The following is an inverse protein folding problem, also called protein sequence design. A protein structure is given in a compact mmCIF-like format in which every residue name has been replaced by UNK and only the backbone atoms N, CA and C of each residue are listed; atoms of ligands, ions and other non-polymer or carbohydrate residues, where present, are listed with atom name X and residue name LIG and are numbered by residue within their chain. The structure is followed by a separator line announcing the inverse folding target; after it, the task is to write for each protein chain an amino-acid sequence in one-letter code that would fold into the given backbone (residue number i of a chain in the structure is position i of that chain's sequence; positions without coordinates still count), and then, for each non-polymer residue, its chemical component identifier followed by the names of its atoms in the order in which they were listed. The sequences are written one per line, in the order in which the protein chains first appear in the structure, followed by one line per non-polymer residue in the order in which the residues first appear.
data_IF_667103017944
#
_entry.id   IF_667103017944
#
_cell.length_a   1.000
_cell.length_b   1.000
_cell.length_c   1.000
_cell.angle_alpha   90.00
_cell.angle_beta   90.00
_cell.angle_gamma   90.00
#
_symmetry.space_group_name_H-M   'P 1'
#
loop_
_entity.id
_entity.type
_entity.pdbx_description
1 polymer ?
#
# COMPACT_ATOMS: atom_id res chain seq x y z
N UNK A 1 -24.35 -14.90 37.79
CA UNK A 1 -23.03 -14.09 37.98
C UNK A 1 -21.89 -13.89 37.35
N UNK A 2 -21.46 -14.32 36.55
CA UNK A 2 -20.62 -14.61 35.26
C UNK A 2 -20.61 -13.85 34.08
N UNK A 3 -21.72 -13.34 33.98
CA UNK A 3 -22.64 -12.52 32.65
C UNK A 3 -22.38 -10.87 33.44
N UNK A 4 -23.14 -10.59 34.11
CA UNK A 4 -22.82 -9.28 34.40
C UNK A 4 -20.96 -8.72 35.22
N UNK A 5 -20.59 -9.52 35.64
CA UNK A 5 -18.81 -9.66 35.81
C UNK A 5 -18.28 -9.22 34.56
N UNK A 6 -18.79 -10.16 33.68
CA UNK A 6 -17.81 -9.90 31.99
C UNK A 6 -18.46 -8.46 31.12
N UNK A 7 -19.62 -7.98 31.41
CA UNK A 7 -20.29 -6.76 31.24
C UNK A 7 -18.84 -5.82 31.80
N UNK A 8 -19.44 -5.77 33.25
CA UNK A 8 -18.48 -4.45 34.54
C UNK A 8 -17.07 -4.87 33.56
N UNK A 9 -16.46 -5.69 33.30
CA UNK A 9 -14.79 -6.11 33.03
C UNK A 9 -14.92 -5.35 31.95
N UNK A 10 -16.40 -5.32 30.76
CA UNK A 10 -15.67 -4.62 29.27
C UNK A 10 -16.13 -3.46 29.27
N UNK A 11 -16.98 -3.01 30.59
CA UNK A 11 -16.82 -1.38 31.23
C UNK A 11 -15.49 -0.59 31.35
N UNK A 12 -15.07 -1.50 32.37
CA UNK A 12 -13.92 -0.98 32.69
C UNK A 12 -13.36 -0.77 31.75
N UNK A 13 -13.02 -2.20 31.07
CA UNK A 13 -12.06 -2.20 29.69
C UNK A 13 -11.88 -0.61 29.24
N UNK A 14 -12.91 -0.46 28.29
CA UNK A 14 -13.50 0.98 27.67
C UNK A 14 -13.40 2.01 28.42
N UNK A 15 -13.76 2.18 29.33
CA UNK A 15 -12.80 3.26 30.26
C UNK A 15 -11.95 3.44 30.30
N UNK A 16 -10.87 2.40 30.33
CA UNK A 16 -9.40 2.46 30.38
C UNK A 16 -9.06 3.23 29.42
N UNK A 17 -9.71 2.39 28.31
CA UNK A 17 -9.06 2.55 26.71
C UNK A 17 -9.62 4.10 26.61
N UNK A 18 -10.90 4.29 26.80
CA UNK A 18 -11.31 6.26 26.48
C UNK A 18 -9.92 6.70 27.27
N UNK A 19 -9.81 6.69 28.54
CA UNK A 19 -8.89 7.55 29.24
C UNK A 19 -7.74 7.64 28.51
N UNK A 20 -6.95 6.49 28.30
CA UNK A 20 -5.55 6.18 27.63
C UNK A 20 -6.18 7.29 26.27
N UNK A 21 -6.84 6.78 25.64
CA UNK A 21 -7.23 7.74 24.55
C UNK A 21 -6.55 9.14 24.65
N UNK A 22 -7.50 9.96 25.43
CA UNK A 22 -7.08 11.42 25.90
C UNK A 22 -6.19 11.26 26.26
N UNK A 23 -5.38 10.91 26.71
CA UNK A 23 -4.27 11.26 26.74
C UNK A 23 -2.94 11.03 25.92
N UNK A 24 -2.94 10.13 24.98
CA UNK A 24 -1.85 9.69 23.90
C UNK A 24 -2.64 10.75 22.68
N UNK A 25 -3.77 10.98 22.11
CA UNK A 25 -4.01 11.98 21.25
C UNK A 25 -3.51 12.97 21.18
N UNK A 26 -3.11 13.64 22.60
CA UNK A 26 -2.31 15.32 22.15
C UNK A 26 -0.82 15.07 21.45
N UNK A 27 0.10 14.15 22.20
CA UNK A 27 1.18 14.25 21.28
C UNK A 27 1.30 13.08 20.09
N UNK A 28 0.32 12.61 19.90
CA UNK A 28 -0.02 11.83 18.33
C UNK A 28 -0.16 12.67 17.29
N UNK A 29 -0.99 13.65 17.71
CA UNK A 29 -1.08 14.89 16.72
C UNK A 29 0.15 15.89 16.29
N UNK A 30 0.93 15.86 17.26
CA UNK A 30 2.04 16.46 16.98
C UNK A 30 3.40 15.17 16.07
N UNK A 31 3.20 13.95 15.82
CA UNK A 31 3.75 13.03 14.74
C UNK A 31 3.30 12.31 14.13
N UNK A 32 2.07 12.96 13.91
CA UNK A 32 1.67 12.45 12.94
C UNK A 32 2.14 12.75 11.54
N UNK A 33 2.45 11.83 10.83
CA UNK A 33 2.76 12.56 9.28
C UNK A 33 1.13 12.46 8.76
N UNK A 34 1.31 13.86 7.51
CA UNK A 34 0.07 14.23 6.94
C UNK A 34 -0.58 12.74 6.02
N UNK A 35 -0.62 11.97 6.61
CA UNK A 35 -1.29 10.67 6.38
C UNK A 35 -2.79 11.24 5.75
N UNK A 36 -3.73 12.04 6.32
CA UNK A 36 -4.72 12.34 6.68
C UNK A 36 -5.88 12.54 5.14
N UNK A 37 -4.93 12.88 4.28
CA UNK A 37 -5.31 13.03 2.71
C UNK A 37 -5.80 11.77 2.14
N UNK A 38 -5.09 10.47 2.63
CA UNK A 38 -5.41 9.13 1.98
C UNK A 38 -6.26 8.44 3.11
N UNK A 39 -6.39 8.56 4.02
CA UNK A 39 -7.83 7.59 4.68
C UNK A 39 -8.61 8.51 4.06
N UNK A 40 -8.68 9.72 3.90
CA UNK A 40 -10.13 10.06 3.70
C UNK A 40 -11.19 10.15 2.27
N UNK A 41 -9.48 9.56 1.25
CA UNK A 41 -9.71 8.95 0.25
C UNK A 41 -10.53 7.38 0.22
N UNK A 42 -10.03 6.68 1.40
CA UNK A 42 -9.92 5.20 1.54
C UNK A 42 -11.80 5.15 1.50
N UNK A 43 -12.53 6.28 1.32
CA UNK A 43 -14.17 5.68 1.53
C UNK A 43 -15.22 5.42 0.07
N UNK A 44 -14.06 4.76 -0.54
CA UNK A 44 -14.46 4.16 -1.51
C UNK A 44 -13.71 2.36 -1.62
N UNK A 45 -13.34 1.64 -0.43
CA UNK A 45 -12.75 0.65 0.27
C UNK A 45 -14.09 0.00 0.69
N UNK A 46 -14.10 -1.63 0.31
CA UNK A 46 -15.10 -2.30 0.88
C UNK A 46 -14.59 -2.30 2.30
N UNK A 47 -16.27 -2.22 3.51
CA UNK A 47 -15.91 -2.38 4.89
C UNK A 47 -14.77 -3.21 5.37
N UNK A 48 -14.92 -4.55 4.64
CA UNK A 48 -14.28 -5.52 4.76
C UNK A 48 -12.44 -5.27 4.92
N UNK A 49 -12.71 -5.17 4.02
CA UNK A 49 -10.83 -4.77 4.23
C UNK A 49 -10.44 -3.46 5.07
N UNK A 50 -11.18 -2.67 5.29
CA UNK A 50 -10.57 -1.77 6.87
C UNK A 50 -10.53 -2.57 7.79
N UNK A 51 -11.57 -3.50 8.50
CA UNK A 51 -11.77 -4.07 9.21
C UNK A 51 -10.64 -5.44 8.88
N UNK A 52 -9.84 -6.18 8.16
CA UNK A 52 -9.66 -6.75 7.76
C UNK A 52 -8.25 -6.48 8.67
N UNK A 53 -7.38 -5.26 7.53
CA UNK A 53 -6.55 -4.59 8.18
C UNK A 53 -6.46 -4.47 10.35
N UNK A 54 -7.43 -4.22 10.51
CA UNK A 54 -7.21 -3.42 11.85
C UNK A 54 -7.30 -5.12 12.79
N UNK A 55 -7.59 -6.14 11.99
CA UNK A 55 -7.70 -7.52 13.04
C UNK A 55 -5.92 -8.18 12.59
N UNK A 56 -5.32 -7.61 12.17
CA UNK A 56 -3.54 -7.74 11.42
C UNK A 56 -3.70 -8.60 10.44
N UNK A 57 -5.05 -8.75 9.50
CA UNK A 57 -4.38 -9.16 8.29
C UNK A 57 -4.50 -8.57 7.10
N UNK A 58 -3.44 -7.67 7.55
CA UNK A 58 -2.93 -6.73 5.93
C UNK A 58 -2.79 -7.54 5.09
N UNK A 59 -1.78 -8.60 5.17
CA UNK A 59 -1.22 -9.45 4.11
C UNK A 59 -2.35 -10.07 3.23
N UNK A 60 -3.56 -10.48 3.85
CA UNK A 60 -4.82 -11.20 3.29
C UNK A 60 -5.01 -9.75 2.55
N UNK A 61 -5.41 -8.77 3.07
CA UNK A 61 -6.08 -7.30 2.38
C UNK A 61 -5.62 -6.87 0.99
N UNK A 62 -4.00 -7.11 1.66
CA UNK A 62 -2.91 -6.71 0.59
C UNK A 62 -3.01 -7.19 -1.03
N UNK A 63 -2.92 -8.74 -0.61
CA UNK A 63 -3.43 -10.18 -1.76
C UNK A 63 -4.54 -9.79 -2.41
N UNK A 64 -5.23 -9.81 -1.85
CA UNK A 64 -7.15 -9.21 -2.49
C UNK A 64 -6.90 -7.89 -3.11
N UNK A 65 -6.32 -6.85 -2.62
CA UNK A 65 -6.33 -5.46 -3.24
C UNK A 65 -5.34 -5.72 -4.49
N UNK A 66 -4.35 -6.40 -4.48
CA UNK A 66 -3.62 -7.03 -5.83
C UNK A 66 -4.28 -7.47 -6.70
N UNK A 67 -4.80 -8.66 -6.29
CA UNK A 67 -5.61 -9.81 -7.04
C UNK A 67 -6.91 -8.77 -8.21
N UNK A 68 -7.39 -7.58 -7.63
CA UNK A 68 -8.25 -6.72 -7.91
C UNK A 68 -7.49 -6.01 -8.89
N UNK A 69 -6.01 -5.92 -8.67
CA UNK A 69 -5.62 -4.46 -9.49
C UNK A 69 -5.17 -4.83 -11.30
N UNK A 70 -5.16 -6.08 -10.86
CA UNK A 70 -5.26 -7.27 -12.30
C UNK A 70 -6.24 -6.88 -13.44
N UNK A 71 -7.55 -6.36 -12.93
CA UNK A 71 -8.33 -6.20 -14.07
C UNK A 71 -8.52 -4.96 -14.35
N UNK A 72 -7.40 -4.27 -13.43
CA UNK A 72 -7.35 -2.62 -13.61
C UNK A 72 -6.23 -2.43 -14.52
N UNK A 73 -4.86 -3.23 -14.33
CA UNK A 73 -4.30 -3.59 -15.33
C UNK A 73 -4.04 -3.87 -17.05
N UNK A 74 -5.31 -4.90 -17.36
CA UNK A 74 -6.29 -5.14 -18.57
C UNK A 74 -6.99 -4.50 -19.47
N UNK A 75 -7.71 -3.23 -18.68
CA UNK A 75 -8.06 -2.23 -18.77
C UNK A 75 -7.44 -0.90 -18.81
N UNK A 76 -6.54 -1.03 -18.76
CA UNK A 76 -5.29 -0.01 -18.82
C UNK A 76 -5.94 1.75 -17.86
N UNK A 77 -6.43 1.24 -16.78
CA UNK A 77 -7.18 2.24 -15.94
C UNK A 77 -6.04 2.86 -15.50
N UNK A 78 -4.82 3.66 -15.37
CA UNK A 78 -3.35 3.89 -14.97
C UNK A 78 -3.98 4.73 -13.87
N UNK A 79 -4.47 5.61 -13.68
CA UNK A 79 -5.04 6.27 -12.16
C UNK A 79 -5.88 5.90 -10.94
N UNK A 80 -6.49 4.49 -11.32
CA UNK A 80 -6.93 3.91 -10.45
C UNK A 80 -5.87 2.93 -9.73
N UNK A 81 -5.32 2.54 -11.04
CA UNK A 81 -4.19 1.71 -10.37
C UNK A 81 -3.04 1.85 -9.31
N UNK A 82 -2.51 3.16 -9.51
CA UNK A 82 -1.22 3.87 -8.83
C UNK A 82 -1.59 3.64 -7.31
N UNK A 83 -3.04 3.96 -6.53
CA UNK A 83 -3.47 4.23 -5.88
C UNK A 83 -3.23 2.50 -4.78
N UNK A 84 -3.77 1.47 -5.94
CA UNK A 84 -3.90 0.33 -5.39
C UNK A 84 -2.48 -0.21 -5.07
N UNK A 85 -1.52 0.14 -5.91
CA UNK A 85 -0.21 0.08 -5.47
C UNK A 85 0.62 -0.02 -4.61
N UNK A 86 -0.10 1.90 -4.04
CA UNK A 86 0.51 2.19 -2.84
C UNK A 86 -0.22 1.44 -1.51
N UNK A 87 -1.30 1.30 -1.86
CA UNK A 87 -2.17 0.51 -0.74
C UNK A 87 -1.53 -0.72 -0.08
N UNK A 88 -1.37 -1.60 -1.30
CA UNK A 88 -0.79 -2.65 -1.04
C UNK A 88 0.84 -2.76 -0.93
N UNK A 89 1.61 -2.08 -1.33
CA UNK A 89 2.93 -1.50 -0.86
C UNK A 89 2.34 -1.36 1.29
N UNK A 90 2.05 -0.69 1.59
CA UNK A 90 2.13 -0.38 3.04
C UNK A 90 1.34 -1.26 3.76
N UNK A 91 0.54 -2.13 3.17
CA UNK A 91 -0.25 -2.80 3.69
C UNK A 91 0.84 -4.25 4.23
N UNK A 92 1.40 -4.95 2.64
CA UNK A 92 2.51 -6.00 2.84
C UNK A 92 3.81 -5.58 2.13
N UNK A 93 4.69 -4.39 3.19
CA UNK A 93 6.12 -3.80 2.28
C UNK A 93 6.91 -5.10 2.02
N UNK A 94 6.40 -6.60 2.37
CA UNK A 94 7.42 -7.69 1.23
C UNK A 94 6.98 -8.19 0.56
N UNK A 95 5.77 -8.00 0.07
CA UNK A 95 4.99 -8.81 -1.26
C UNK A 95 6.08 -8.07 -2.34
N UNK A 96 6.57 -8.92 -3.47
CA UNK A 96 7.71 -8.86 -3.82
C UNK A 96 7.06 -8.33 -5.36
N UNK A 97 5.72 -9.17 -5.44
CA UNK A 97 5.06 -9.32 -7.06
C UNK A 97 4.73 -7.54 -7.10
N UNK A 98 4.26 -6.83 -6.17
CA UNK A 98 3.60 -5.88 -6.25
C UNK A 98 4.61 -3.84 -5.99
N UNK A 99 6.14 -4.93 -6.41
CA UNK A 99 6.87 -3.95 -6.73
C UNK A 99 7.80 -4.30 -8.06
N UNK A 100 8.03 -5.76 -8.33
CA UNK A 100 7.88 -6.10 -9.73
C UNK A 100 7.48 -5.51 -10.50
N UNK A 101 6.18 -6.38 -10.17
CA UNK A 101 5.40 -6.50 -11.80
C UNK A 101 4.87 -5.09 -11.33
N UNK A 102 4.06 -4.36 -10.44
CA UNK A 102 3.85 -2.85 -10.70
C UNK A 102 4.96 -1.79 -11.27
N UNK A 103 5.97 -1.94 -10.70
CA UNK A 103 7.23 -0.99 -11.33
C UNK A 103 7.36 -1.36 -12.95
N UNK A 104 7.18 -2.79 -13.41
CA UNK A 104 7.26 -3.12 -14.75
C UNK A 104 5.81 -2.46 -15.84
N UNK A 105 4.41 -2.54 -15.09
CA UNK A 105 3.55 -2.02 -15.56
C UNK A 105 3.85 -0.52 -15.69
N UNK A 106 4.22 -0.06 -15.01
CA UNK A 106 4.34 1.97 -14.78
C UNK A 106 5.51 1.77 -15.83
N UNK A 107 6.91 1.34 -15.77
CA UNK A 107 7.73 1.70 -16.61
C UNK A 107 7.34 1.15 -18.05
N UNK A 108 6.45 -0.08 -18.33
CA UNK A 108 6.56 -0.17 -19.60
C UNK A 108 4.77 -0.13 -20.12
N UNK A 109 4.12 -0.08 -19.45
CA UNK A 109 2.72 -0.50 -19.87
C UNK A 109 1.80 0.95 -19.84
N UNK A 110 2.21 1.83 -19.01
CA UNK A 110 1.84 3.06 -18.75
C UNK A 110 1.68 3.94 -19.95
N UNK A 111 1.09 4.30 -21.41
CA UNK A 111 1.54 4.66 -22.54
C UNK A 111 0.86 6.15 -22.52
N UNK A 112 1.35 6.88 -23.82
CA UNK A 112 1.64 7.79 -23.84
C UNK A 112 0.11 7.96 -25.05
N UNK A 113 -0.04 9.37 -25.79
CA UNK A 113 -1.17 9.57 -26.55
C UNK A 113 -0.77 8.75 -27.99
N UNK A 114 0.49 8.57 -28.32
CA UNK A 114 0.74 7.47 -29.89
C UNK A 114 1.01 5.83 -28.56
N UNK A 115 0.70 5.31 -27.53
CA UNK A 115 0.27 3.90 -26.96
C UNK A 115 2.16 3.57 -26.90
N UNK A 116 2.66 4.43 -27.05
CA UNK A 116 4.12 4.17 -26.25
C UNK A 116 4.73 4.35 -25.01
N UNK A 117 5.38 3.64 -24.29
CA UNK A 117 5.95 3.64 -22.61
C UNK A 117 5.99 4.93 -22.59
N UNK A 118 5.76 5.46 -21.61
CA UNK A 118 5.63 7.16 -20.97
C UNK A 118 6.51 6.83 -20.66
N UNK A 119 7.81 8.04 -20.67
CA UNK A 119 8.85 8.28 -19.66
C UNK A 119 8.91 8.87 -18.71
N UNK A 120 7.20 10.05 -18.42
CA UNK A 120 7.48 10.57 -17.53
C UNK A 120 7.01 9.54 -16.09
N UNK A 121 6.46 8.37 -16.18
CA UNK A 121 6.46 7.18 -15.27
C UNK A 121 7.72 6.35 -15.14
N UNK A 122 8.51 6.29 -15.81
CA UNK A 122 9.89 6.10 -15.50
C UNK A 122 10.33 6.16 -14.20
N UNK A 123 10.54 7.58 -13.26
CA UNK A 123 10.71 7.80 -12.35
C UNK A 123 9.93 7.45 -11.22
N UNK A 124 8.88 7.07 -11.51
CA UNK A 124 7.62 6.53 -10.47
C UNK A 124 8.26 4.63 -10.19
N UNK A 125 8.50 4.09 -11.11
CA UNK A 125 8.35 2.78 -11.43
C UNK A 125 9.84 2.49 -10.33
N UNK A 126 11.38 3.47 -11.09
CA UNK A 126 11.83 3.25 -10.29
C UNK A 126 12.34 3.67 -8.68
N UNK A 127 11.51 4.51 -8.41
CA UNK A 127 11.46 4.64 -7.17
C UNK A 127 10.80 3.92 -6.55
N UNK A 128 9.66 2.57 -6.84
CA UNK A 128 9.24 1.88 -6.54
C UNK A 128 10.00 0.85 -6.23
N UNK A 129 10.96 0.35 -7.26
CA UNK A 129 11.36 -0.64 -7.37
C UNK A 129 12.51 -0.14 -6.02
N UNK A 130 13.53 0.75 -5.10
CA UNK A 130 13.92 1.39 -4.67
C UNK A 130 13.74 1.19 -3.30
N UNK A 131 12.16 1.78 -2.99
CA UNK A 131 11.65 1.05 -1.89
C UNK A 131 11.35 -0.42 -2.01
N UNK A 132 11.25 -0.95 -2.69
CA UNK A 132 11.55 -2.47 -2.93
C UNK A 132 12.51 -3.29 -2.20
N UNK A 133 13.63 -2.69 -2.60
CA UNK A 133 14.84 -2.65 -2.19
C UNK A 133 15.36 -2.28 -0.39
N UNK A 134 14.72 -1.48 -0.22
CA UNK A 134 14.96 -0.75 1.19
C UNK A 134 13.78 -1.53 1.94
N UNK A 135 12.88 -2.32 1.71
CA UNK A 135 11.73 -3.18 2.27
C UNK A 135 12.57 -4.55 2.28
N UNK A 136 13.08 -4.84 1.23
CA UNK A 136 13.64 -6.21 1.02
C UNK A 136 15.19 -6.36 0.61
N UNK A 137 15.73 -6.04 1.35
CA UNK A 137 17.27 -6.48 0.99
C UNK A 137 18.10 -7.53 0.71
N UNK A 138 17.78 -8.30 1.33
CA UNK A 138 17.92 -9.47 1.28
C UNK A 138 18.19 -10.24 -0.10
N UNK A 139 16.81 -9.67 -1.02
CA UNK A 139 16.30 -10.23 -2.03
C UNK A 139 16.64 -10.01 -3.34
N UNK A 140 17.26 -10.87 -3.82
CA UNK A 140 18.18 -10.33 -5.34
C UNK A 140 17.83 -10.06 -5.87
N UNK A 141 16.53 -10.19 -6.02
CA UNK A 141 15.55 -10.42 -7.74
C UNK A 141 14.59 -8.62 -7.39
N UNK A 142 14.68 -7.83 -6.46
CA UNK A 142 14.63 -6.47 -6.29
C UNK A 142 15.57 -5.62 -7.00
N UNK A 143 16.81 -6.07 -6.26
CA UNK A 143 18.02 -5.34 -7.26
C UNK A 143 18.33 -5.81 -8.92
N UNK A 144 17.67 -6.92 -9.06
CA UNK A 144 17.58 -7.17 -10.41
C UNK A 144 17.13 -6.30 -11.31
N UNK A 145 15.74 -6.39 -10.86
CA UNK A 145 14.67 -5.77 -11.52
C UNK A 145 14.75 -4.42 -11.63
N UNK A 146 15.36 -3.69 -10.48
CA UNK A 146 15.62 -2.14 -10.42
C UNK A 146 16.98 -1.82 -11.81
N UNK A 147 17.89 -2.49 -11.60
CA UNK A 147 18.88 -3.08 -12.53
C UNK A 147 18.39 -3.01 -13.89
N UNK A 148 17.82 -3.88 -13.73
CA UNK A 148 16.75 -4.19 -15.36
C UNK A 148 16.31 -3.00 -16.35
N UNK A 149 15.56 -2.06 -15.29
CA UNK A 149 14.85 -1.07 -15.70
C UNK A 149 15.91 0.26 -15.73
N UNK A 150 16.90 0.27 -15.35
CA UNK A 150 17.87 1.01 -15.53
C UNK A 150 18.51 0.79 -16.92
N UNK A 151 18.90 -0.67 -17.18
CA UNK A 151 19.39 -0.43 -18.47
C UNK A 151 18.32 -0.89 -20.21
N UNK A 152 17.04 -1.18 -19.64
CA UNK A 152 16.36 -1.32 -20.88
C UNK A 152 15.62 0.07 -21.34
N UNK A 153 15.33 0.61 -20.06
CA UNK A 153 14.31 2.11 -20.45
C UNK A 153 15.25 3.82 -19.94
N UNK A 154 16.29 3.33 -19.39
CA UNK A 154 16.47 4.71 -18.70
C UNK A 154 18.37 4.91 -19.98
N UNK A 155 19.23 3.67 -20.06
CA UNK A 155 20.11 3.66 -20.87
C UNK A 155 19.69 3.81 -22.69
N UNK A 156 18.96 2.77 -23.18
CA UNK A 156 18.79 2.50 -24.07
C UNK A 156 17.54 3.56 -25.02
N UNK A 157 17.55 4.31 -24.29
CA UNK A 157 16.49 5.77 -24.67
C UNK A 157 17.02 6.96 -25.33
#
# INVERSE_FOLDING_TARGET
MRRTQLILAIVVLWALSAALQTAIDPPRKQFEPKVQGLFGKMTGLPTEYIFGTMLGFREVVAGALWVRADAFFHEGNYDAILPIIRLVTWLDPHNLDVYSTGAWHIGYNFTDTEQRSDRRYLSAALKLLEEGVENNPDVYDMYFEMGWMWYDKIKQA
#
